data_IF_992557468537
#
_entry.id   IF_992557468537
#
_cell.length_a   1.000
_cell.length_b   1.000
_cell.length_c   1.000
_cell.angle_alpha   90.00
_cell.angle_beta   90.00
_cell.angle_gamma   90.00
#
_symmetry.space_group_name_H-M   'P 1'
#
loop_
_entity.id
_entity.type
_entity.pdbx_description
1 polymer ?
#
# COMPACT_ATOMS: atom_id res chain seq x y z
N UNK A 1 19.94 5.61 8.89
CA UNK A 1 18.84 5.04 7.89
C UNK A 1 18.71 5.30 6.29
N UNK A 2 18.02 4.11 5.85
CA UNK A 2 18.10 3.61 4.28
C UNK A 2 16.54 4.14 3.99
N UNK A 3 16.63 4.30 3.01
CA UNK A 3 15.29 4.98 1.79
C UNK A 3 15.61 3.75 0.62
N UNK A 4 14.21 3.51 0.47
CA UNK A 4 13.64 2.86 -0.95
C UNK A 4 12.21 3.51 -1.15
N UNK A 5 12.30 3.71 -2.86
CA UNK A 5 11.18 4.43 -3.53
C UNK A 5 10.84 3.74 -4.22
N UNK A 6 10.02 3.05 -4.75
CA UNK A 6 9.18 2.84 -6.26
C UNK A 6 7.74 3.75 -6.48
N UNK A 7 7.42 3.79 -7.99
CA UNK A 7 6.04 4.27 -8.69
C UNK A 7 5.51 3.17 -9.48
N UNK A 8 4.54 3.43 -8.52
CA UNK A 8 3.24 2.74 -9.59
C UNK A 8 2.81 3.79 -10.67
N UNK A 9 3.05 2.93 -12.27
CA UNK A 9 2.73 4.53 -13.14
C UNK A 9 2.02 3.59 -14.14
N UNK A 10 1.15 3.34 -14.90
CA UNK A 10 1.10 2.67 -16.22
C UNK A 10 1.01 0.75 -16.48
N UNK A 11 1.21 0.83 -17.36
CA UNK A 11 1.49 -1.14 -17.34
C UNK A 11 1.09 -1.53 -16.72
N UNK A 12 1.61 -2.34 -15.92
CA UNK A 12 1.49 -3.58 -15.54
C UNK A 12 1.20 -3.28 -13.83
N UNK A 13 1.73 -2.17 -13.40
CA UNK A 13 1.72 -1.78 -11.99
C UNK A 13 0.78 -1.11 -11.21
N UNK A 14 0.07 -0.57 -12.36
CA UNK A 14 -1.15 0.30 -12.03
C UNK A 14 -2.94 -0.22 -12.95
N UNK A 15 -4.05 -0.75 -12.24
CA UNK A 15 -4.87 -0.53 -13.15
C UNK A 15 -6.04 -0.66 -12.07
N UNK A 16 -7.17 -0.85 -13.19
CA UNK A 16 -8.53 -1.30 -11.95
C UNK A 16 -9.31 -1.82 -12.97
N UNK A 17 -10.40 -2.40 -12.44
CA UNK A 17 -11.52 -3.14 -12.57
C UNK A 17 -13.11 -2.95 -12.13
N UNK A 18 -13.97 -3.26 -13.07
CA UNK A 18 -15.39 -3.51 -11.76
C UNK A 18 -15.02 -4.34 -10.97
N UNK A 19 -15.78 -4.15 -9.52
CA UNK A 19 -15.56 -5.27 -8.90
C UNK A 19 -15.65 -6.61 -8.81
N UNK A 20 -16.78 -7.25 -9.43
CA UNK A 20 -16.86 -7.87 -9.92
C UNK A 20 -16.92 -8.54 -11.29
N UNK A 21 -15.92 -7.99 -12.20
CA UNK A 21 -15.52 -8.00 -13.44
C UNK A 21 -14.01 -8.78 -13.42
N UNK A 22 -13.90 -9.83 -14.35
CA UNK A 22 -12.35 -10.10 -14.93
C UNK A 22 -11.75 -9.16 -15.68
N UNK A 23 -12.63 -8.23 -16.66
CA UNK A 23 -12.01 -7.34 -17.35
C UNK A 23 -11.24 -5.85 -15.98
N UNK A 24 -10.07 -5.98 -16.78
CA UNK A 24 -8.59 -4.95 -16.39
C UNK A 24 -8.47 -3.77 -17.18
N UNK A 25 -8.34 -2.50 -16.79
CA UNK A 25 -8.22 -1.24 -17.56
C UNK A 25 -6.65 -0.97 -16.83
N UNK A 26 -5.80 -1.02 -18.19
CA UNK A 26 -4.25 -0.58 -17.86
C UNK A 26 -3.65 -0.14 -18.59
N UNK A 27 -2.84 0.27 -18.66
CA UNK A 27 -1.77 1.28 -19.48
C UNK A 27 -1.88 2.63 -19.39
N UNK A 28 -1.18 3.56 -20.60
CA UNK A 28 -0.91 4.91 -19.97
C UNK A 28 -2.47 5.74 -19.74
N UNK A 29 -2.87 6.48 -19.11
CA UNK A 29 -3.90 7.31 -18.75
C UNK A 29 -5.23 6.54 -18.38
N UNK A 30 -4.93 5.12 -17.89
CA UNK A 30 -5.86 4.41 -17.01
C UNK A 30 -4.69 4.43 -15.67
N UNK A 31 -5.70 4.22 -14.50
CA UNK A 31 -4.83 4.33 -13.04
C UNK A 31 -5.72 3.50 -12.08
N UNK A 32 -5.38 3.18 -11.08
CA UNK A 32 -5.87 2.25 -9.99
C UNK A 32 -7.43 3.16 -9.48
N UNK A 33 -8.68 3.09 -9.30
CA UNK A 33 -9.87 3.47 -9.46
C UNK A 33 -10.36 2.98 -8.22
N UNK A 34 -11.48 3.66 -7.19
CA UNK A 34 -12.19 3.51 -6.37
C UNK A 34 -13.33 4.39 -6.31
N UNK A 35 -14.08 3.78 -6.06
CA UNK A 35 -15.86 4.37 -5.91
C UNK A 35 -16.74 3.62 -6.88
N UNK A 36 -17.55 4.29 -7.67
CA UNK A 36 -18.63 3.96 -8.41
C UNK A 36 -18.85 4.66 -9.25
N UNK A 37 -18.94 4.17 -11.16
CA UNK A 37 -19.59 4.87 -11.63
C UNK A 37 -20.37 4.58 -12.55
N UNK A 38 -21.53 5.59 -13.08
CA UNK A 38 -22.21 5.43 -13.53
C UNK A 38 -22.30 5.69 -15.27
N UNK A 39 -22.46 4.78 -15.90
CA UNK A 39 -22.85 6.01 -17.38
C UNK A 39 -24.14 5.46 -17.55
N UNK A 40 -24.51 5.25 -18.84
CA UNK A 40 -25.80 5.23 -19.38
C UNK A 40 -26.68 3.96 -18.30
N UNK A 41 -26.29 2.99 -17.70
CA UNK A 41 -27.03 1.86 -17.38
C UNK A 41 -26.41 2.25 -15.37
N UNK A 42 -26.64 0.93 -14.97
CA UNK A 42 -26.69 0.97 -13.35
C UNK A 42 -25.24 1.54 -13.38
N UNK A 43 -25.24 1.93 -11.74
CA UNK A 43 -23.47 2.54 -11.21
C UNK A 43 -22.70 0.96 -11.08
N UNK A 44 -21.21 1.02 -11.54
CA UNK A 44 -20.53 -0.09 -11.11
C UNK A 44 -19.47 0.19 -10.49
N UNK A 45 -19.25 -0.39 -9.01
CA UNK A 45 -18.31 -0.68 -8.20
C UNK A 45 -17.06 -0.45 -8.97
N UNK A 46 -15.80 0.09 -8.49
CA UNK A 46 -14.23 0.00 -9.17
C UNK A 46 -13.54 -0.47 -7.93
N UNK A 47 -12.64 -1.35 -8.50
CA UNK A 47 -10.95 -2.07 -7.53
C UNK A 47 -10.06 -1.17 -8.22
N UNK A 48 -9.10 -0.74 -7.27
CA UNK A 48 -8.09 -0.37 -8.15
C UNK A 48 -6.52 -0.91 -7.70
N UNK A 49 -5.87 -1.19 -8.34
CA UNK A 49 -4.50 -2.15 -7.39
C UNK A 49 -3.50 -1.37 -8.42
N UNK A 50 -2.42 -0.86 -7.57
CA UNK A 50 -1.22 -0.75 -7.53
C UNK A 50 -0.18 -1.26 -7.24
N UNK A 51 0.90 -1.58 -7.83
CA UNK A 51 1.91 -2.19 -7.80
C UNK A 51 3.45 -1.71 -7.18
N UNK A 52 4.46 -1.79 -6.04
CA UNK A 52 5.28 -0.97 -5.77
C UNK A 52 6.26 -1.96 -6.41
N UNK A 53 7.28 -1.89 -7.63
CA UNK A 53 8.12 -3.08 -7.63
C UNK A 53 9.17 -3.59 -6.74
N UNK A 54 9.49 -4.20 -6.43
CA UNK A 54 11.00 -4.49 -5.45
C UNK A 54 10.29 -4.39 -3.62
N UNK A 55 9.41 -3.26 -3.51
CA UNK A 55 9.15 -3.07 -2.06
C UNK A 55 9.10 -4.46 -1.24
N UNK A 56 8.19 -5.94 -1.63
CA UNK A 56 8.28 -6.81 -1.16
C UNK A 56 10.04 -7.39 -0.59
N UNK A 57 10.00 -7.21 -2.02
CA UNK A 57 12.01 -7.72 -0.91
C UNK A 57 12.92 -6.87 -0.51
N UNK A 58 12.58 -5.25 -0.51
CA UNK A 58 13.72 -4.19 0.15
C UNK A 58 12.84 -4.26 1.35
N UNK A 59 11.82 -3.82 1.72
CA UNK A 59 11.21 -3.64 2.72
C UNK A 59 10.91 -4.95 3.74
N UNK A 60 11.17 -6.28 3.09
CA UNK A 60 10.77 -7.37 4.40
C UNK A 60 11.75 -7.66 5.25
N UNK A 61 11.27 -7.76 6.42
CA UNK A 61 12.09 -7.57 7.64
C UNK A 61 12.53 -6.66 8.19
N UNK A 62 12.29 -5.27 7.49
CA UNK A 62 12.85 -4.31 7.73
C UNK A 62 11.93 -2.90 9.03
N UNK A 63 12.32 -2.38 9.93
CA UNK A 63 12.15 -1.48 10.46
C UNK A 63 11.40 -1.07 10.02
N UNK A 64 10.35 -0.06 9.45
CA UNK A 64 10.26 0.96 8.72
C UNK A 64 9.70 2.36 9.76
N UNK A 65 10.34 3.71 9.52
CA UNK A 65 10.25 4.59 10.92
C UNK A 65 8.75 5.62 9.93
N UNK A 66 8.99 5.24 8.72
CA UNK A 66 8.18 6.82 7.99
C UNK A 66 7.50 6.08 6.44
N UNK A 67 6.45 6.34 6.15
CA UNK A 67 5.86 6.21 4.51
C UNK A 67 5.81 7.10 4.03
N UNK A 68 5.82 7.84 2.48
CA UNK A 68 5.71 8.78 2.44
C UNK A 68 4.50 8.50 0.84
N UNK A 69 3.80 8.93 0.82
CA UNK A 69 2.64 8.60 -0.63
C UNK A 69 2.73 9.74 -1.57
N UNK A 70 3.02 9.82 -2.35
CA UNK A 70 2.74 10.97 -3.45
C UNK A 70 1.81 10.24 -4.71
N UNK A 71 0.33 10.66 -4.68
CA UNK A 71 -0.78 10.06 -5.74
C UNK A 71 -0.76 11.48 -6.25
N UNK A 72 -0.79 11.24 -7.95
CA UNK A 72 -0.96 11.97 -8.72
C UNK A 72 -2.96 11.31 -9.12
N UNK A 73 -3.49 12.14 -9.36
CA UNK A 73 -4.93 11.64 -10.09
C UNK A 73 -5.38 12.28 -11.16
N UNK A 74 -6.11 11.90 -12.03
CA UNK A 74 -6.23 12.33 -13.06
C UNK A 74 -8.18 12.76 -12.52
N UNK A 75 -8.22 13.63 -13.36
CA UNK A 75 -9.77 14.78 -13.05
C UNK A 75 -10.77 14.16 -13.08
N UNK A 76 -11.17 12.67 -12.89
CA UNK A 76 -12.12 12.41 -13.06
C UNK A 76 -13.08 12.40 -11.40
N UNK A 77 -14.20 12.51 -11.87
CA UNK A 77 -15.29 12.35 -10.24
C UNK A 77 -15.22 13.85 -9.61
N UNK A 78 -16.54 13.81 -9.25
CA UNK A 78 -16.99 15.76 -9.17
C UNK A 78 -16.54 16.25 -7.85
N UNK A 79 -15.74 17.45 -8.28
CA UNK A 79 -15.35 18.48 -7.14
C UNK A 79 -13.86 18.08 -6.47
N UNK A 80 -13.25 19.46 -6.37
CA UNK A 80 -12.77 19.95 -5.59
C UNK A 80 -12.43 19.43 -4.03
N UNK A 81 -14.14 18.94 -3.12
CA UNK A 81 -13.61 18.62 -2.29
C UNK A 81 -12.49 17.40 -1.65
N UNK A 82 -12.34 17.60 -0.24
CA UNK A 82 -11.77 16.61 0.28
C UNK A 82 -12.94 15.04 -0.44
N UNK A 83 -11.67 14.16 -0.67
CA UNK A 83 -12.09 12.70 -1.07
C UNK A 83 -11.45 11.77 0.30
N UNK A 84 -11.89 10.91 0.47
CA UNK A 84 -11.39 9.65 1.15
C UNK A 84 -10.83 8.15 0.28
N UNK A 85 -9.84 8.02 0.39
CA UNK A 85 -9.13 6.97 -0.37
C UNK A 85 -9.11 5.82 0.53
N UNK A 86 -9.68 4.83 0.85
CA UNK A 86 -9.67 3.62 1.51
C UNK A 86 -8.37 2.29 0.66
N UNK A 87 -7.60 1.87 1.45
CA UNK A 87 -6.23 1.19 0.80
C UNK A 87 -6.92 -0.42 1.53
N UNK A 88 -6.97 -1.23 1.06
CA UNK A 88 -6.72 -2.84 1.61
C UNK A 88 -5.55 -3.33 1.29
N UNK A 89 -5.25 -4.68 1.41
CA UNK A 89 -3.95 -5.33 1.31
C UNK A 89 -4.33 -5.90 0.04
N UNK A 90 -3.05 -6.28 -0.92
CA UNK A 90 -3.61 -6.66 -2.11
C UNK A 90 -3.57 -8.50 -1.71
N UNK A 91 -4.65 -9.29 -2.17
CA UNK A 91 -4.49 -10.91 -2.05
C UNK A 91 -3.40 -11.21 -2.78
N UNK A 92 -3.34 -10.55 -4.08
CA UNK A 92 -2.43 -11.02 -5.51
C UNK A 92 -1.06 -9.77 -5.34
N UNK A 93 -0.11 -10.03 -4.88
CA UNK A 93 1.16 -9.10 -5.09
C UNK A 93 1.43 -8.78 -6.68
N UNK A 94 0.46 -8.96 -7.35
CA UNK A 94 0.62 -8.29 -8.93
C UNK A 94 -0.59 -7.83 -9.30
N UNK A 95 -0.44 -6.93 -10.18
CA UNK A 95 -1.60 -6.24 -11.32
C UNK A 95 -2.06 -7.79 -11.41
N UNK A 96 -2.65 -9.04 -11.30
CA UNK A 96 -3.42 -10.23 -11.87
C UNK A 96 -4.92 -9.55 -12.55
N UNK A 97 -4.59 -9.36 -14.28
CA UNK A 97 -5.68 -9.55 -14.83
C UNK A 97 -6.40 -10.67 -15.27
N UNK A 98 -6.16 -12.03 -15.16
CA UNK A 98 -6.92 -13.03 -15.14
C UNK A 98 -7.63 -13.19 -14.10
N UNK A 99 -8.05 -12.45 -12.92
CA UNK A 99 -9.16 -12.55 -11.89
C UNK A 99 -9.91 -11.12 -11.82
N UNK A 100 -11.11 -11.68 -11.21
CA UNK A 100 -11.92 -10.93 -10.81
C UNK A 100 -11.23 -9.75 -9.98
N UNK A 101 -11.49 -8.75 -10.17
CA UNK A 101 -11.25 -7.23 -8.86
C UNK A 101 -11.88 -7.44 -7.95
N UNK A 102 -12.48 -8.07 -7.64
CA UNK A 102 -13.30 -8.57 -5.99
C UNK A 102 -12.52 -9.42 -5.60
N UNK A 103 -11.33 -9.93 -6.46
CA UNK A 103 -10.71 -11.38 -5.75
C UNK A 103 -8.96 -10.70 -4.85
N UNK A 104 -8.59 -9.47 -5.80
CA UNK A 104 -7.39 -8.42 -5.44
C UNK A 104 -8.11 -7.81 -3.59
N UNK A 105 -9.16 -7.78 -3.40
CA UNK A 105 -9.72 -7.03 -2.14
C UNK A 105 -9.08 -7.88 -0.94
N UNK A 106 -8.03 -7.41 -0.10
CA UNK A 106 -7.92 -7.76 0.98
C UNK A 106 -8.26 -7.17 1.99
N UNK A 107 -7.65 -7.70 3.33
CA UNK A 107 -8.64 -6.55 4.41
C UNK A 107 -8.19 -5.01 4.31
N UNK A 108 -8.91 -4.53 4.96
CA UNK A 108 -8.88 -3.21 5.14
C UNK A 108 -7.40 -2.66 5.93
N UNK A 109 -6.75 -1.57 5.36
CA UNK A 109 -5.38 -0.99 5.99
C UNK A 109 -5.84 0.25 6.42
N UNK A 110 -6.68 0.70 6.03
CA UNK A 110 -7.29 2.44 6.48
C UNK A 110 -7.66 3.36 5.70
N UNK A 111 -7.57 4.90 5.88
CA UNK A 111 -8.54 5.82 5.08
C UNK A 111 -6.82 6.69 4.89
N UNK A 112 -7.22 7.39 4.01
CA UNK A 112 -6.90 8.43 3.78
C UNK A 112 -7.59 9.61 3.12
N UNK A 113 -7.44 11.22 3.73
CA UNK A 113 -8.39 11.99 3.17
C UNK A 113 -7.88 12.97 2.57
N UNK A 114 -7.67 13.27 1.46
CA UNK A 114 -6.96 14.35 0.69
C UNK A 114 -7.74 14.97 -0.41
N UNK A 115 -7.57 15.58 -1.28
CA UNK A 115 -7.52 16.91 -2.62
C UNK A 115 -7.52 15.80 -3.66
N UNK A 116 -8.15 14.74 -3.87
CA UNK A 116 -7.55 13.50 -5.09
C UNK A 116 -8.28 13.64 -5.84
N UNK A 117 -7.88 15.00 -7.02
CA UNK A 117 -9.04 15.21 -8.16
C UNK A 117 -8.02 15.17 -9.23
N UNK A 118 -7.56 16.36 -9.68
CA UNK A 118 -6.70 16.99 -10.82
C UNK A 118 -5.45 17.03 -10.11
N UNK A 119 -4.16 16.86 -9.27
CA UNK A 119 -3.71 17.35 -8.81
C UNK A 119 -2.22 16.01 -8.43
N UNK A 120 -1.67 16.47 -8.18
CA UNK A 120 -0.30 15.77 -6.64
C UNK A 120 -0.13 16.03 -5.59
N UNK A 121 -1.12 15.34 -4.48
CA UNK A 121 -0.79 15.29 -3.20
C UNK A 121 0.19 14.57 -2.62
N UNK A 122 1.36 14.95 -1.47
CA UNK A 122 1.87 14.09 -0.88
C UNK A 122 1.17 13.98 0.68
N UNK A 123 1.49 12.79 1.05
CA UNK A 123 0.91 12.54 2.75
C UNK A 123 2.03 11.62 3.03
N UNK A 124 2.57 12.41 4.14
CA UNK A 124 3.69 11.24 5.42
C UNK A 124 2.98 10.40 6.80
N UNK A 125 3.13 9.40 5.95
CA UNK A 125 2.72 8.36 7.37
C UNK A 125 3.71 7.94 8.13
N UNK A 126 3.32 8.32 9.79
CA UNK A 126 4.13 8.25 10.86
C UNK A 126 3.56 7.61 12.28
N UNK A 127 4.08 8.01 12.89
CA UNK A 127 3.16 7.55 14.92
C UNK A 127 2.74 8.41 15.18
N UNK A 128 2.58 9.44 14.38
CA UNK A 128 2.42 11.26 14.48
C UNK A 128 0.99 11.45 13.92
N UNK A 129 1.81 10.78 12.27
CA UNK A 129 0.42 11.92 11.34
C UNK A 129 -0.18 10.81 10.71
N UNK A 130 -1.46 10.31 11.07
CA UNK A 130 -2.20 9.28 10.09
C UNK A 130 -1.17 7.83 10.73
N UNK A 131 -1.67 7.75 11.85
CA UNK A 131 -0.65 6.38 12.95
C UNK A 131 -1.13 5.42 12.57
N UNK A 132 -2.93 5.11 12.81
CA UNK A 132 -3.51 3.80 12.48
C UNK A 132 -3.15 3.15 11.15
N UNK A 133 -2.88 4.36 9.69
CA UNK A 133 -3.19 3.69 8.41
C UNK A 133 -1.12 3.52 8.50
N UNK A 134 -0.17 4.25 8.97
CA UNK A 134 0.97 3.89 8.89
C UNK A 134 1.21 2.57 9.78
N UNK A 135 0.62 2.29 10.87
CA UNK A 135 0.75 1.16 11.83
C UNK A 135 0.19 -0.17 10.94
N UNK A 136 -0.66 -0.09 9.99
CA UNK A 136 -1.55 -0.83 9.37
C UNK A 136 -0.09 -1.12 7.99
N UNK A 137 -0.12 -0.14 7.48
CA UNK A 137 0.59 -0.11 5.85
C UNK A 137 2.36 -0.91 6.16
N UNK A 138 2.99 0.10 7.16
CA UNK A 138 4.22 -0.75 7.94
C UNK A 138 3.88 -2.37 7.94
N UNK A 139 3.38 -3.13 9.18
CA UNK A 139 3.04 -3.79 9.29
C UNK A 139 3.45 -5.08 7.90
N UNK A 140 2.24 -4.40 6.94
CA UNK A 140 2.24 -5.18 5.15
C UNK A 140 3.24 -4.99 4.99
N UNK A 141 3.92 -3.98 4.91
CA UNK A 141 5.69 -4.02 3.34
C UNK A 141 6.69 -4.67 4.46
N UNK A 142 6.42 -4.68 5.48
CA UNK A 142 7.89 -5.27 7.03
C UNK A 142 7.32 -6.84 6.37
N UNK A 143 6.23 -7.78 6.53
CA UNK A 143 5.46 -8.78 6.07
C UNK A 143 6.50 -9.08 4.59
N UNK A 144 6.98 -8.04 3.85
CA UNK A 144 7.08 -8.62 2.49
C UNK A 144 6.24 -8.14 1.25
N UNK A 145 5.16 -7.56 1.27
CA UNK A 145 4.08 -7.05 0.07
C UNK A 145 4.61 -6.00 -0.68
N UNK A 146 3.99 -5.88 -2.09
CA UNK A 146 4.25 -4.71 -2.84
C UNK A 146 3.21 -4.41 -3.47
N UNK A 147 1.46 -4.66 -3.23
CA UNK A 147 0.68 -4.39 -3.44
C UNK A 147 -0.48 -3.67 -2.86
N UNK A 148 -0.61 -2.57 -3.44
CA UNK A 148 -2.11 -2.63 -2.35
C UNK A 148 -3.40 -1.89 -3.56
N UNK A 149 -4.60 -1.53 -2.71
CA UNK A 149 -5.81 -1.87 -3.07
C UNK A 149 -6.45 -0.82 -2.49
N UNK A 150 -7.08 -0.18 -3.93
CA UNK A 150 -8.10 1.05 -3.67
C UNK A 150 -9.92 0.29 -3.41
N UNK A 151 -10.51 0.53 -2.49
CA UNK A 151 -11.60 -0.03 -3.14
C UNK A 151 -12.40 0.54 -1.79
N UNK A 152 -13.40 1.36 -1.95
CA UNK A 152 -14.29 1.86 -0.75
C UNK A 152 -15.46 1.53 -0.74
N UNK A 153 -15.86 0.10 -1.46
CA UNK A 153 -17.04 -0.61 -1.06
C UNK A 153 -18.59 0.08 -1.55
N UNK A 154 -18.05 1.91 -2.61
CA UNK A 154 -19.80 2.72 -2.97
C UNK A 154 -19.89 1.56 -4.00
N UNK A 155 -21.51 1.35 -4.39
CA UNK A 155 -21.09 0.50 -5.41
C UNK A 155 -23.14 1.37 -6.02
N UNK A 156 -23.29 2.67 -5.88
CA UNK A 156 -24.75 3.69 -6.20
C UNK A 156 -23.72 4.93 -6.69
N UNK A 157 -24.17 5.08 -7.63
CA UNK A 157 -23.92 7.21 -8.06
C UNK A 157 -26.07 7.50 -8.68
N UNK A 158 -25.98 8.17 -8.25
CA UNK A 158 -27.10 8.66 -9.00
C UNK A 158 -26.62 9.26 -10.50
N UNK A 159 -25.81 9.40 -11.04
CA UNK A 159 -25.00 9.75 -12.35
C UNK A 159 -23.51 10.08 -12.19
N UNK A 160 -22.98 10.20 -13.11
CA UNK A 160 -21.49 10.09 -13.60
C UNK A 160 -20.50 9.00 -12.14
N UNK A 161 -19.93 10.05 -11.36
CA UNK A 161 -19.06 9.81 -10.53
C UNK A 161 -19.40 9.87 -8.96
N UNK A 162 -19.68 8.74 -8.32
CA UNK A 162 -19.65 8.89 -6.66
C UNK A 162 -18.81 10.01 -6.44
N UNK A 163 -19.15 10.03 -4.75
CA UNK A 163 -18.41 11.32 -4.10
C UNK A 163 -17.11 11.18 -3.89
N UNK A 164 -16.58 9.54 -3.25
CA UNK A 164 -15.39 9.46 -2.95
C UNK A 164 -14.88 8.98 -4.52
N UNK A 165 -15.33 8.41 -5.43
CA UNK A 165 -14.75 7.94 -6.88
C UNK A 165 -13.57 8.68 -7.33
N UNK A 166 -12.35 8.09 -6.79
CA UNK A 166 -10.88 8.58 -7.21
C UNK A 166 -10.09 7.78 -8.62
N UNK A 167 -9.32 8.40 -8.86
CA UNK A 167 -8.64 7.70 -10.04
C UNK A 167 -7.27 8.18 -10.19
N UNK A 168 -6.56 7.74 -9.74
CA UNK A 168 -5.05 7.94 -8.97
C UNK A 168 -4.62 7.13 -10.35
N UNK A 169 -3.78 7.98 -11.16
CA UNK A 169 -3.01 7.93 -12.61
C UNK A 169 -1.13 7.50 -12.17
N UNK A 170 -0.69 7.51 -11.01
CA UNK A 170 0.03 7.54 -10.25
C UNK A 170 0.35 7.27 -9.22
N UNK A 171 1.05 6.69 -7.91
CA UNK A 171 1.39 6.39 -7.09
C UNK A 171 2.68 6.43 -6.24
N UNK A 172 3.45 7.19 -5.73
CA UNK A 172 5.07 7.19 -5.67
C UNK A 172 4.91 6.62 -4.18
N UNK A 173 5.88 5.20 -3.43
CA UNK A 173 5.87 5.32 -2.33
C UNK A 173 7.80 5.54 -1.72
N UNK A 174 7.96 6.42 -1.09
CA UNK A 174 9.04 6.69 -0.55
C UNK A 174 9.23 6.01 0.88
N UNK A 175 9.51 5.33 1.25
CA UNK A 175 10.19 4.41 2.89
C UNK A 175 11.32 4.57 3.21
N UNK A 176 10.97 5.47 4.57
CA UNK A 176 12.40 5.36 5.21
C UNK A 176 12.16 4.14 6.38
N UNK A 177 13.20 3.30 6.32
CA UNK A 177 13.52 2.44 7.38
C UNK A 177 15.34 2.24 8.21
N UNK A 178 15.19 1.57 8.91
CA UNK A 178 16.37 0.90 9.59
C UNK A 178 16.24 -0.51 9.57
N UNK A 179 17.47 -1.11 8.65
CA UNK A 179 18.06 -2.69 9.11
C UNK A 179 17.74 -2.96 10.24
N UNK A 180 16.89 -4.04 10.81
CA UNK A 180 16.94 -4.46 11.88
C UNK A 180 18.14 -5.71 12.32
N UNK A 181 19.30 -5.15 13.28
CA UNK A 181 20.56 -5.51 13.20
C UNK A 181 20.65 -5.65 14.73
N UNK A 182 21.16 -6.95 14.95
CA UNK A 182 21.69 -7.21 16.12
C UNK A 182 23.41 -7.20 16.18
N UNK A 183 24.04 -6.13 17.21
CA UNK A 183 25.22 -6.14 17.42
C UNK A 183 25.92 -7.02 18.72
N UNK A 184 26.63 -7.65 18.55
CA UNK A 184 27.87 -8.41 19.62
C UNK A 184 29.14 -7.38 19.84
N UNK A 185 29.45 -7.59 20.81
CA UNK A 185 30.66 -7.17 21.12
C UNK A 185 31.51 -8.62 21.36
N UNK A 186 32.63 -8.70 20.67
CA UNK A 186 34.00 -9.61 20.36
C UNK A 186 34.86 -9.15 20.33
N UNK A 187 36.11 -9.29 21.42
CA UNK A 187 37.11 -8.10 21.95
C UNK A 187 37.17 -6.67 21.62
N UNK A 188 36.34 -6.67 22.32
CA UNK A 188 36.12 -4.91 22.48
C UNK A 188 35.50 -4.41 21.35
N UNK A 189 35.67 -4.97 20.21
CA UNK A 189 35.17 -4.64 18.81
C UNK A 189 33.78 -5.15 18.82
N UNK A 190 32.73 -4.23 18.09
CA UNK A 190 30.92 -4.37 17.95
C UNK A 190 30.89 -5.10 16.86
N UNK A 191 30.31 -6.06 16.76
CA UNK A 191 30.41 -6.80 15.47
C UNK A 191 28.82 -7.26 14.90
N UNK A 192 28.24 -6.85 13.78
CA UNK A 192 26.85 -7.14 13.05
C UNK A 192 26.58 -8.24 13.10
N UNK A 193 25.72 -8.92 13.82
CA UNK A 193 24.99 -10.16 13.22
C UNK A 193 23.32 -10.23 13.05
N UNK A 194 23.09 -11.41 12.36
CA UNK A 194 21.99 -12.17 11.89
C UNK A 194 21.12 -13.05 12.75
N UNK A 195 20.50 -13.08 13.36
CA UNK A 195 20.01 -13.70 14.50
C UNK A 195 19.17 -14.95 13.45
N UNK A 196 19.13 -16.42 14.02
CA UNK A 196 18.43 -17.31 13.32
C UNK A 196 18.16 -18.24 14.66
N UNK A 197 17.16 -18.51 14.31
CA UNK A 197 16.32 -19.76 15.41
C UNK A 197 16.04 -20.86 14.56
N UNK A 198 16.69 -22.07 15.00
CA UNK A 198 15.70 -23.65 14.92
C UNK A 198 14.58 -23.53 15.24
N UNK A 199 14.00 -24.11 14.40
CA UNK A 199 12.40 -24.63 14.50
C UNK A 199 11.59 -25.67 13.52
N UNK A 200 11.17 -26.84 13.93
CA UNK A 200 11.01 -27.84 13.07
C UNK A 200 11.90 -28.21 11.73
N UNK A 201 13.17 -28.40 12.38
CA UNK A 201 14.03 -29.40 11.31
C UNK A 201 14.52 -28.07 10.29
N UNK A 202 14.49 -26.43 10.94
CA UNK A 202 14.63 -25.72 9.98
C UNK A 202 15.56 -24.28 10.37
N UNK A 203 16.72 -23.90 10.05
CA UNK A 203 17.16 -22.56 10.36
C UNK A 203 15.90 -21.39 10.21
N UNK A 204 15.55 -21.03 10.60
CA UNK A 204 14.85 -19.24 10.31
C UNK A 204 15.48 -18.08 11.07
N UNK A 205 15.29 -17.30 10.05
CA UNK A 205 16.24 -15.58 10.31
C UNK A 205 14.23 -15.03 11.09
N UNK A 206 15.04 -14.36 12.32
CA UNK A 206 14.05 -13.76 13.07
C UNK A 206 14.54 -12.49 13.35
N UNK A 207 13.57 -11.33 13.82
CA UNK A 207 14.01 -9.71 14.09
C UNK A 207 13.96 -10.58 15.99
N UNK A 208 15.19 -10.14 16.36
CA UNK A 208 15.25 -9.79 17.89
C UNK A 208 14.19 -9.00 18.53
N UNK A 209 13.45 -9.15 19.77
CA UNK A 209 12.82 -8.38 20.50
C UNK A 209 13.67 -8.30 22.02
N UNK A 210 14.28 -7.02 22.48
CA UNK A 210 14.16 -6.59 23.54
C UNK A 210 13.07 -6.30 25.18
N UNK A 211 13.27 -6.26 25.87
CA UNK A 211 11.76 -5.96 27.21
C UNK A 211 12.57 -4.63 27.46
N UNK A 212 11.92 -3.56 27.05
CA UNK A 212 12.15 -2.07 28.31
C UNK A 212 10.90 -1.95 28.99
N UNK A 213 11.20 -2.28 30.27
CA UNK A 213 10.43 -1.65 31.23
C UNK A 213 8.83 -2.64 31.19
N UNK A 214 8.69 -3.58 30.70
CA UNK A 214 7.52 -4.44 30.48
C UNK A 214 6.74 -4.40 29.34
N UNK A 215 7.66 -3.57 28.51
CA UNK A 215 7.39 -3.85 27.17
C UNK A 215 8.41 -4.62 26.16
N UNK A 216 8.11 -5.34 24.79
CA UNK A 216 8.78 -5.99 24.27
C UNK A 216 9.00 -4.92 23.28
N UNK A 217 10.36 -4.43 22.76
CA UNK A 217 10.97 -3.34 21.88
C UNK A 217 11.51 -4.35 20.62
N UNK A 218 11.41 -4.27 19.82
CA UNK A 218 11.50 -4.29 18.18
C UNK A 218 12.97 -3.92 17.63
N UNK A 219 14.26 -4.66 18.00
CA UNK A 219 15.99 -4.20 18.12
C UNK A 219 15.89 -4.18 16.51
#
# INVERSE_FOLDING_TARGET
MSTFSATANGGSTIGYAQYGSSSWSTGSGNGACQGAYKGTTAAKSRVGVMVFNGAGTALKGKLIQRISLSITCSGAGSGSSGKVLTFHKANYQSLNTSVRGSAQVGDTLGTLTGKFYSNTVTHTLNTSTNAALFSAMKAYFEAGNSALVLYNGETSSSSGYSSNYARVTSCTITVTYIDAVVWYCDGGAWKRCTVWYHSGGAWKQVVPYYNSGGAWVRV
#
